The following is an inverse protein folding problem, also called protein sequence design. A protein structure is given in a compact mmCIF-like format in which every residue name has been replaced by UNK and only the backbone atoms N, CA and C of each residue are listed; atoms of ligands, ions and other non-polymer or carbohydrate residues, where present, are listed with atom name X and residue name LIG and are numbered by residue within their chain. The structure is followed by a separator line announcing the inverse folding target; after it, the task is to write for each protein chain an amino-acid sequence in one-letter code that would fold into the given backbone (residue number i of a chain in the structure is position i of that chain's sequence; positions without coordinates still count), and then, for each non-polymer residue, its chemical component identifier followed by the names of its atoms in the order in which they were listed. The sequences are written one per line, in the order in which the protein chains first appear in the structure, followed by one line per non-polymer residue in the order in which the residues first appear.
data_IF_640972879165
#
_entry.id   IF_640972879165
#
_cell.length_a   1.000
_cell.length_b   1.000
_cell.length_c   1.000
_cell.angle_alpha   90.00
_cell.angle_beta   90.00
_cell.angle_gamma   90.00
#
_symmetry.space_group_name_H-M   'P 1'
#
loop_
_entity.id
_entity.type
_entity.pdbx_description
1 polymer ?
#
# COMPACT_ATOMS: atom_id res chain seq x y z
N UNK A 1 -15.15 9.08 6.69
CA UNK A 1 -14.12 8.71 7.18
C UNK A 1 -12.62 9.35 8.07
N UNK A 2 -12.54 9.20 8.93
CA UNK A 2 -11.79 10.00 9.67
C UNK A 2 -9.78 9.36 9.13
N UNK A 3 -9.39 10.08 8.88
CA UNK A 3 -7.91 9.79 8.28
C UNK A 3 -7.31 8.62 9.01
N UNK A 4 -7.58 7.31 8.63
CA UNK A 4 -6.52 6.05 9.40
C UNK A 4 -4.73 6.29 9.14
N UNK A 5 -4.08 6.48 10.06
CA UNK A 5 -2.86 6.01 9.55
C UNK A 5 -2.08 4.78 10.45
N UNK A 6 -0.72 4.03 9.66
CA UNK A 6 -0.26 3.33 10.49
C UNK A 6 1.39 3.75 11.21
N UNK A 7 1.55 2.90 12.22
CA UNK A 7 2.99 2.67 12.56
C UNK A 7 3.09 1.50 12.62
N UNK A 8 4.70 1.10 12.31
CA UNK A 8 5.21 -0.25 11.79
C UNK A 8 6.56 -0.38 12.10
N UNK A 9 7.35 -1.55 12.24
CA UNK A 9 8.88 -1.38 12.10
C UNK A 9 9.43 -2.44 10.74
N UNK A 10 10.21 -1.54 10.11
CA UNK A 10 10.83 -1.94 8.82
C UNK A 10 12.53 -2.37 9.37
N UNK A 11 12.64 -3.12 9.45
CA UNK A 11 14.25 -3.79 9.98
C UNK A 11 14.38 -3.15 10.90
N UNK A 12 14.23 -2.58 11.82
CA UNK A 12 14.26 -1.75 13.08
C UNK A 12 14.17 -0.34 12.84
N UNK A 13 13.89 -0.22 11.90
CA UNK A 13 13.35 1.17 11.89
C UNK A 13 11.80 1.28 12.30
N UNK A 14 11.53 2.67 13.18
CA UNK A 14 9.82 2.49 13.41
C UNK A 14 9.71 3.59 12.60
N UNK A 15 8.48 3.42 11.81
CA UNK A 15 7.77 3.99 11.01
C UNK A 15 6.57 4.47 11.62
N UNK A 16 6.26 5.79 11.30
CA UNK A 16 4.89 6.39 12.08
C UNK A 16 3.93 7.25 11.30
N UNK A 17 2.96 7.27 11.04
CA UNK A 17 1.98 8.16 10.54
C UNK A 17 2.11 7.76 9.25
N UNK A 18 2.10 6.82 8.88
CA UNK A 18 1.80 5.81 7.32
C UNK A 18 0.39 5.93 6.97
N UNK A 19 -0.09 6.44 5.95
CA UNK A 19 -1.20 6.39 5.26
C UNK A 19 -1.51 5.54 4.70
N UNK A 20 -2.88 5.03 5.66
CA UNK A 20 -3.39 3.56 4.85
C UNK A 20 -4.43 3.76 4.05
N UNK A 21 -4.65 2.90 2.19
CA UNK A 21 -5.33 3.37 1.73
C UNK A 21 -6.45 3.09 1.30
N UNK A 22 -6.91 1.88 2.09
CA UNK A 22 -7.98 1.30 1.82
C UNK A 22 -8.44 0.53 3.43
N UNK A 23 -8.64 1.03 4.47
CA UNK A 23 -8.39 0.07 5.81
C UNK A 23 -9.65 0.10 6.08
N UNK A 24 -9.60 -1.64 6.38
CA UNK A 24 -10.95 -2.37 6.59
C UNK A 24 -11.51 -2.91 5.51
N UNK A 25 -10.85 -2.85 4.44
CA UNK A 25 -11.35 -3.46 3.02
C UNK A 25 -10.69 -5.03 3.05
N UNK A 26 -9.95 -5.57 3.79
CA UNK A 26 -9.18 -6.52 3.17
C UNK A 26 -8.84 -7.44 4.64
N UNK A 27 -9.62 -7.48 5.64
CA UNK A 27 -9.69 -8.19 6.98
C UNK A 27 -8.17 -7.99 7.76
N UNK A 28 -7.68 -6.58 7.23
CA UNK A 28 -6.29 -6.64 8.18
C UNK A 28 -5.19 -6.88 7.32
N UNK A 29 -5.05 -7.76 6.17
CA UNK A 29 -4.21 -8.26 5.65
C UNK A 29 -3.28 -7.11 5.10
N UNK A 30 -2.13 -6.75 5.74
CA UNK A 30 -1.31 -5.39 5.50
C UNK A 30 -0.45 -5.40 4.77
N UNK A 31 -0.07 -4.98 3.95
CA UNK A 31 1.62 -4.47 3.03
C UNK A 31 1.91 -3.25 2.88
N UNK A 32 2.78 -3.25 3.41
CA UNK A 32 3.92 -1.82 3.40
C UNK A 32 4.51 -1.83 2.29
N UNK A 33 3.90 -0.52 1.56
CA UNK A 33 4.76 -0.54 -0.20
C UNK A 33 5.28 0.78 0.21
N UNK A 34 6.45 0.89 -0.45
CA UNK A 34 7.66 1.82 -0.65
C UNK A 34 7.64 2.15 -2.01
N UNK A 35 7.50 3.38 -2.23
CA UNK A 35 7.46 4.32 -3.47
C UNK A 35 8.94 4.74 -3.34
N UNK A 36 10.09 4.55 -4.31
CA UNK A 36 11.11 5.50 -4.15
C UNK A 36 11.56 6.47 -5.14
N UNK A 37 12.15 6.82 -5.84
CA UNK A 37 12.40 8.12 -7.18
C UNK A 37 12.39 9.35 -6.54
N UNK A 38 12.22 9.51 -5.38
CA UNK A 38 12.90 10.69 -4.52
C UNK A 38 13.61 11.08 -3.47
N UNK A 39 13.84 12.18 -3.08
CA UNK A 39 14.84 12.86 -2.15
C UNK A 39 14.27 12.01 -1.17
N UNK A 40 12.79 11.50 -0.61
CA UNK A 40 12.35 10.48 0.40
C UNK A 40 11.68 9.87 0.13
N UNK A 41 11.36 8.40 0.27
CA UNK A 41 10.30 7.24 0.05
C UNK A 41 9.46 7.63 0.31
N UNK A 42 7.85 7.72 -0.57
CA UNK A 42 6.97 7.83 0.23
C UNK A 42 6.98 6.21 0.67
N UNK A 43 6.33 5.99 1.98
CA UNK A 43 5.47 4.68 2.62
C UNK A 43 4.06 5.08 2.42
N UNK A 44 3.17 3.00 2.19
CA UNK A 44 2.54 3.64 2.44
C UNK A 44 1.66 2.47 2.91
N UNK A 45 0.47 1.68 3.54
CA UNK A 45 0.02 0.55 3.86
C UNK A 45 -1.19 0.64 3.30
N UNK A 46 -1.24 -0.56 2.47
CA UNK A 46 -2.46 -1.17 1.98
C UNK A 46 -2.86 -2.46 2.55
N UNK A 47 -3.81 -2.58 2.23
CA UNK A 47 -4.90 -4.38 2.91
C UNK A 47 -4.80 -4.77 1.39
N UNK A 48 -4.69 -5.96 1.25
CA UNK A 48 -5.05 -6.44 0.28
C UNK A 48 -4.56 -8.14 0.64
N UNK A 49 -4.88 -9.25 -0.76
CA UNK A 49 -5.19 -10.36 0.02
C UNK A 49 -3.89 -11.13 -0.42
N UNK A 50 -3.21 -10.50 -1.55
CA UNK A 50 -1.73 -10.57 -2.08
C UNK A 50 -0.91 -9.85 -2.20
N UNK A 51 -0.04 -9.82 -2.59
CA UNK A 51 1.13 -8.57 -3.08
C UNK A 51 0.77 -7.93 -4.31
N UNK A 52 0.35 -8.89 -5.45
CA UNK A 52 -0.17 -8.65 -6.80
C UNK A 52 -1.46 -7.61 -6.59
N UNK A 53 -2.39 -7.79 -5.60
CA UNK A 53 -3.81 -7.33 -5.26
C UNK A 53 -3.11 -6.25 -4.70
N UNK A 54 -2.38 -6.07 -3.83
CA UNK A 54 -1.50 -4.62 -3.25
C UNK A 54 -1.07 -3.75 -3.99
N UNK A 55 -0.48 -4.02 -5.39
CA UNK A 55 -0.54 -3.18 -6.23
C UNK A 55 -1.60 -2.56 -7.10
N UNK A 56 -2.68 -3.64 -7.19
CA UNK A 56 -3.91 -3.36 -8.12
C UNK A 56 -4.66 -2.21 -7.04
N UNK A 57 -4.98 -2.43 -5.81
CA UNK A 57 -5.16 -1.80 -4.89
C UNK A 57 -4.37 0.09 -4.71
N UNK A 58 -3.07 0.15 -5.46
CA UNK A 58 -2.39 1.39 -5.36
C UNK A 58 -3.06 1.49 -6.34
N UNK A 59 -2.89 0.95 -8.02
CA UNK A 59 -2.61 1.65 -8.74
C UNK A 59 -4.47 2.34 -9.49
N UNK A 60 -5.08 1.54 -8.93
CA UNK A 60 -6.26 2.42 -8.99
C UNK A 60 -6.86 3.11 -7.77
N UNK A 61 -5.48 3.86 -7.23
CA UNK A 61 -6.18 4.82 -5.53
C UNK A 61 -6.31 6.19 -6.46
N UNK A 62 -7.24 6.61 -6.31
CA UNK A 62 -7.17 8.35 -7.21
C UNK A 62 -6.13 9.40 -6.49
N UNK A 63 -5.30 9.27 -5.28
CA UNK A 63 -4.62 9.76 -4.90
C UNK A 63 -3.32 9.75 -5.29
N UNK A 64 -2.49 8.70 -5.24
CA UNK A 64 -1.39 7.77 -5.37
C UNK A 64 -1.11 6.84 -6.57
N UNK A 65 -1.99 6.49 -7.04
CA UNK A 65 -2.18 6.07 -8.26
C UNK A 65 -0.96 6.25 -9.86
N UNK A 66 -1.14 7.66 -9.88
CA UNK A 66 -0.43 8.43 -10.70
C UNK A 66 1.02 7.86 -10.70
N UNK A 67 1.72 7.63 -9.30
CA UNK A 67 2.76 7.67 -8.83
C UNK A 67 3.35 5.84 -9.63
N UNK A 68 2.48 4.96 -10.01
CA UNK A 68 3.35 3.77 -10.67
C UNK A 68 2.36 3.69 -12.07
N UNK A 69 1.92 4.71 -12.10
CA UNK A 69 0.97 4.30 -13.73
C UNK A 69 1.78 5.23 -14.86
N UNK A 70 1.78 4.33 -15.57
CA UNK A 70 2.67 5.30 -16.92
C UNK A 70 1.80 5.92 -17.64
N UNK A 71 2.31 7.73 -17.84
CA UNK A 71 1.43 8.46 -18.57
C UNK A 71 1.50 7.58 -20.20
N UNK A 72 0.10 8.02 -21.05
CA UNK A 72 0.33 7.88 -22.37
C UNK A 72 1.17 8.23 -23.37
N UNK A 73 1.98 9.17 -22.90
CA UNK A 73 3.16 9.83 -23.84
C UNK A 73 4.87 8.90 -23.25
N UNK A 74 4.66 8.39 -22.43
CA UNK A 74 5.56 7.45 -22.32
C UNK A 74 5.23 5.95 -22.44
N UNK A 75 4.30 5.38 -22.89
CA UNK A 75 4.00 4.23 -23.26
C UNK A 75 5.15 3.76 -24.29
N UNK A 76 5.84 4.73 -25.60
CA UNK A 76 6.63 3.74 -26.21
C UNK A 76 8.05 3.08 -25.51
N UNK A 77 8.18 4.00 -24.44
CA UNK A 77 9.76 3.15 -23.29
C UNK A 77 9.18 1.98 -23.01
N UNK A 78 7.87 1.59 -22.84
CA UNK A 78 7.30 0.22 -22.06
C UNK A 78 7.17 -0.66 -23.55
N UNK A 79 7.99 -1.45 -23.68
CA UNK A 79 7.58 -2.79 -25.09
C UNK A 79 6.81 -3.39 -24.26
N UNK A 80 5.83 -3.83 -25.37
CA UNK A 80 4.76 -4.74 -24.63
C UNK A 80 4.81 -5.94 -24.44
N UNK A 81 5.99 -6.57 -24.48
CA UNK A 81 6.23 -7.83 -24.15
C UNK A 81 7.27 -7.82 -22.71
N UNK A 82 6.79 -6.81 -22.35
CA UNK A 82 7.78 -6.40 -21.13
C UNK A 82 6.89 -5.68 -19.63
N UNK A 83 5.49 -5.26 -20.10
CA UNK A 83 4.37 -4.61 -19.65
C UNK A 83 3.76 -5.76 -18.12
N UNK A 84 3.80 -4.38 -17.36
CA UNK A 84 2.89 -5.04 -16.46
C UNK A 84 1.67 -4.39 -16.80
N UNK A 85 0.70 -4.76 -15.77
CA UNK A 85 -1.02 -4.29 -15.92
C UNK A 85 -1.43 -4.26 -15.04
N UNK A 86 -2.13 -2.76 -14.50
CA UNK A 86 -2.93 -2.80 -13.51
C UNK A 86 -4.50 -3.61 -14.22
N UNK A 87 -5.31 -3.47 -12.97
CA UNK A 87 -6.76 -4.18 -13.03
C UNK A 87 -7.15 -3.43 -13.78
N UNK A 88 -7.19 -2.20 -14.41
CA UNK A 88 -7.81 -1.21 -15.14
C UNK A 88 -7.38 -1.50 -16.93
N UNK A 89 -6.32 -2.22 -16.66
CA UNK A 89 -5.46 -2.13 -17.96
C UNK A 89 -4.43 -1.36 -18.51
N UNK A 90 -3.64 -0.65 -17.36
CA UNK A 90 -3.12 0.57 -17.44
C UNK A 90 -1.85 0.07 -17.23
N UNK A 91 -0.53 0.45 -17.79
CA UNK A 91 0.63 0.39 -17.82
C UNK A 91 1.01 0.48 -16.64
N UNK A 92 1.93 0.00 -15.90
CA UNK A 92 2.31 0.36 -14.52
C UNK A 92 3.88 0.27 -14.53
N UNK A 93 4.26 1.14 -14.06
CA UNK A 93 5.72 1.30 -14.09
C UNK A 93 6.77 0.99 -12.61
N UNK A 94 7.29 -0.12 -12.22
CA UNK A 94 7.60 -0.82 -10.94
C UNK A 94 8.93 -0.85 -10.54
N UNK A 95 9.70 -0.10 -11.50
CA UNK A 95 11.41 0.17 -11.04
C UNK A 95 11.50 0.97 -9.55
N UNK A 96 10.71 1.41 -9.37
CA UNK A 96 10.75 2.16 -7.81
C UNK A 96 10.09 1.41 -6.83
N UNK A 97 9.07 0.94 -7.09
CA UNK A 97 8.30 0.32 -6.43
C UNK A 97 8.79 -0.79 -5.74
N UNK A 98 8.75 -0.85 -4.04
CA UNK A 98 8.92 -2.10 -3.17
C UNK A 98 8.17 -2.47 -2.09
N UNK A 99 7.91 -4.01 -1.85
CA UNK A 99 6.68 -4.51 -1.69
C UNK A 99 7.42 -5.13 -0.26
N UNK A 100 6.86 -4.95 1.04
CA UNK A 100 7.38 -5.43 2.10
C UNK A 100 6.12 -6.38 2.67
N UNK A 101 6.18 -7.75 3.03
CA UNK A 101 5.25 -8.58 3.68
C UNK A 101 5.44 -10.10 3.26
N UNK A 102 4.86 -10.90 4.12
CA UNK A 102 5.05 -12.23 3.63
C UNK A 102 3.98 -12.94 3.16
N UNK A 103 3.88 -13.54 1.92
CA UNK A 103 2.91 -14.25 1.01
C UNK A 103 2.56 -14.74 1.71
N UNK A 104 1.05 -15.47 2.31
CA UNK A 104 0.29 -16.23 2.51
C UNK A 104 -0.03 -16.16 4.30
N UNK A 105 0.75 -15.36 4.90
CA UNK A 105 0.80 -15.10 6.37
C UNK A 105 -0.81 -13.79 6.56
N UNK A 106 -1.50 -14.56 7.66
CA UNK A 106 -2.16 -13.44 8.23
C UNK A 106 -2.49 -12.21 8.22
N UNK A 107 -0.84 -11.69 8.33
CA UNK A 107 -1.25 -10.10 8.32
C UNK A 107 0.47 -10.33 7.78
N UNK A 108 0.52 -9.77 6.82
CA UNK A 108 1.57 -9.90 5.57
C UNK A 108 2.66 -8.83 6.38
N UNK A 109 2.49 -7.80 6.25
CA UNK A 109 3.27 -6.81 7.38
C UNK A 109 2.39 -6.21 8.68
N UNK A 110 3.27 -6.61 9.87
CA UNK A 110 2.64 -6.10 11.27
C UNK A 110 2.99 -4.47 11.20
N UNK A 111 1.62 -4.03 11.49
CA UNK A 111 1.32 -2.37 11.77
C UNK A 111 0.12 -2.68 12.79
N UNK A 112 0.17 -1.11 12.91
CA UNK A 112 -0.91 -0.76 14.20
C UNK A 112 -1.60 0.35 13.91
N UNK A 113 -2.84 0.58 13.65
CA UNK A 113 -3.51 1.41 12.91
C UNK A 113 -3.95 2.35 14.35
N UNK A 114 -3.79 3.80 13.74
CA UNK A 114 -4.19 5.16 14.72
C UNK A 114 -5.08 6.00 14.07
N UNK A 115 -6.17 6.54 15.01
CA UNK A 115 -6.63 7.57 13.75
C UNK A 115 -7.64 8.06 15.34
N UNK A 116 -8.48 9.40 14.46
CA UNK A 116 -9.82 9.56 15.78
C UNK A 116 -10.46 8.01 16.03
N UNK A 117 -11.04 7.82 17.47
CA UNK A 117 -11.87 7.53 17.80
C UNK A 117 -11.47 5.92 18.30
N UNK A 118 -10.25 5.74 17.83
CA UNK A 118 -9.43 4.39 18.13
C UNK A 118 -8.27 4.35 19.62
N UNK A 119 -7.73 3.83 19.98
CA UNK A 119 -7.32 3.82 21.11
C UNK A 119 -6.37 4.17 20.80
N UNK A 120 -5.17 5.08 21.88
CA UNK A 120 -3.78 5.62 21.78
C UNK A 120 -2.74 4.83 21.02
N UNK A 121 -2.54 4.07 21.69
CA UNK A 121 -1.86 2.30 21.65
C UNK A 121 -1.91 1.62 20.16
N UNK A 122 -3.21 2.31 19.37
CA UNK A 122 -3.49 1.98 18.09
C UNK A 122 -4.47 0.62 18.13
N UNK A 123 -4.69 -0.35 17.13
CA UNK A 123 -5.51 -1.47 17.36
C UNK A 123 -4.91 -2.28 16.09
N UNK A 124 -4.58 -3.71 15.91
CA UNK A 124 -4.41 -4.26 14.87
C UNK A 124 -4.95 -4.19 13.63
N UNK A 125 -5.12 -4.11 12.62
CA UNK A 125 -5.54 -4.08 11.20
C UNK A 125 -6.63 -5.26 11.05
N UNK A 126 -6.54 -6.52 11.97
CA UNK A 126 -7.64 -7.29 11.78
C UNK A 126 -9.07 -7.21 13.01
N UNK A 127 -8.54 -5.61 13.67
CA UNK A 127 -9.47 -5.32 14.71
C UNK A 127 -10.04 -4.31 14.61
N UNK A 128 -10.03 -3.65 13.40
CA UNK A 128 -10.26 -2.38 13.21
C UNK A 128 -11.86 -2.68 12.63
N UNK A 129 -12.45 -3.37 12.00
CA UNK A 129 -13.61 -3.40 11.75
C UNK A 129 -14.91 -3.57 12.89
N UNK A 130 -13.99 -3.78 13.92
CA UNK A 130 -14.61 -4.44 15.13
C UNK A 130 -14.90 -2.87 16.00
N UNK A 131 -13.94 -2.02 15.71
CA UNK A 131 -13.71 -0.65 16.18
C UNK A 131 -14.58 0.65 15.81
N UNK A 132 -15.67 0.83 14.73
CA UNK A 132 -16.18 1.57 14.08
C UNK A 132 -17.68 1.27 14.82
#
# INVERSE_FOLDING_TARGET
MSEIKASGNLHGHELTNIPVLNPGDWFGKTWLIEIGGSYTPLFLIVEANSMSDAIDELADNEQYGHLIVVEDEYLGDYPEDSRHYGPSGQVLDLDHLMIYGQEGAAIPFPCRYHGEGLPTDGVLPTEFEHAE
#
